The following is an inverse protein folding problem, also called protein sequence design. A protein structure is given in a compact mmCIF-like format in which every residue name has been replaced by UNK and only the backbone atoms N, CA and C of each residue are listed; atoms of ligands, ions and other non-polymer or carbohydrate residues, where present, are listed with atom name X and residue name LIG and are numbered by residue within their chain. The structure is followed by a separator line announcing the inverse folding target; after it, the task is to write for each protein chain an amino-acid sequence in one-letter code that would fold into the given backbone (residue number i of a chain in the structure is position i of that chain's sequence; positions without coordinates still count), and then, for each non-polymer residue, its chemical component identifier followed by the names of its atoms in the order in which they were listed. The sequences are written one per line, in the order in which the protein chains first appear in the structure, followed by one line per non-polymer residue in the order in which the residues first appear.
data_IF_791271756265
#
_entry.id   IF_791271756265
#
_cell.length_a   1.000
_cell.length_b   1.000
_cell.length_c   1.000
_cell.angle_alpha   90.00
_cell.angle_beta   90.00
_cell.angle_gamma   90.00
#
_symmetry.space_group_name_H-M   'P 1'
#
loop_
_entity.id
_entity.type
_entity.pdbx_description
1 polymer ?
#
# COMPACT_ATOMS: atom_id res chain seq x y z
N UNK A 1 -1.36 1.77 -11.84
CA UNK A 1 -0.53 1.45 -10.74
C UNK A 1 0.22 2.26 -10.16
N UNK A 2 1.41 2.25 -10.95
CA UNK A 2 2.43 3.29 -10.77
C UNK A 2 2.07 4.57 -10.40
N UNK A 3 0.91 5.47 -11.38
CA UNK A 3 0.90 6.43 -11.67
C UNK A 3 0.43 7.09 -9.77
N UNK A 4 -0.32 5.92 -9.34
CA UNK A 4 -1.32 6.26 -8.06
C UNK A 4 0.10 6.57 -7.14
N UNK A 5 0.83 5.03 -6.86
CA UNK A 5 1.94 4.94 -5.93
C UNK A 5 2.77 6.61 -6.09
N UNK A 6 3.13 6.70 -7.26
CA UNK A 6 4.09 8.16 -7.56
C UNK A 6 3.61 9.20 -7.22
N UNK A 7 1.67 9.71 -7.62
CA UNK A 7 1.33 10.43 -7.20
C UNK A 7 1.79 10.94 -5.87
N UNK A 8 1.32 9.74 -4.96
CA UNK A 8 0.45 9.72 -3.44
C UNK A 8 2.09 10.00 -2.97
N UNK A 9 3.47 9.43 -3.14
CA UNK A 9 4.57 9.21 -2.61
C UNK A 9 5.38 11.19 -2.83
N UNK A 10 5.07 11.35 -4.19
CA UNK A 10 5.07 12.89 -4.26
C UNK A 10 4.52 14.00 -3.40
N UNK A 11 3.45 13.62 -3.45
CA UNK A 11 2.37 14.85 -2.68
C UNK A 11 2.96 14.46 -1.10
N UNK A 12 3.10 13.04 -1.02
CA UNK A 12 3.53 13.39 0.85
C UNK A 12 4.87 13.81 0.84
N UNK A 13 5.92 13.37 0.04
CA UNK A 13 7.08 14.33 0.27
C UNK A 13 7.02 15.91 0.14
N UNK A 14 6.01 16.16 -0.68
CA UNK A 14 5.73 17.85 -0.56
C UNK A 14 5.48 18.07 0.15
N UNK A 15 4.16 17.58 1.18
CA UNK A 15 3.79 18.02 2.58
C UNK A 15 5.20 18.08 3.27
N UNK A 16 5.40 17.22 3.73
CA UNK A 16 6.97 16.95 4.41
C UNK A 16 7.94 18.12 3.92
N UNK A 17 8.03 18.75 2.71
CA UNK A 17 8.89 19.97 2.76
C UNK A 17 8.33 20.87 2.68
N UNK A 18 7.23 21.31 2.74
CA UNK A 18 6.37 22.27 2.93
C UNK A 18 6.32 22.71 4.67
N UNK A 19 6.05 21.48 4.83
CA UNK A 19 5.75 21.64 6.38
C UNK A 19 6.54 20.12 7.00
N UNK A 20 7.45 20.57 7.40
CA UNK A 20 8.25 19.64 8.09
C UNK A 20 8.18 19.17 9.66
N UNK A 21 7.50 17.81 9.66
CA UNK A 21 7.30 17.74 10.88
C UNK A 21 7.72 16.30 11.58
N UNK A 22 8.08 16.29 12.83
CA UNK A 22 8.51 15.05 13.70
C UNK A 22 7.77 14.75 14.87
N UNK A 23 8.30 13.16 15.42
CA UNK A 23 7.28 12.56 16.41
C UNK A 23 8.53 12.26 17.43
N UNK A 24 8.57 12.51 18.75
CA UNK A 24 9.25 12.30 19.84
C UNK A 24 8.43 10.89 20.64
N UNK A 25 8.05 10.04 20.19
CA UNK A 25 7.44 8.87 20.92
C UNK A 25 8.56 7.69 20.98
N UNK A 26 9.63 7.73 20.55
CA UNK A 26 10.46 6.66 20.29
C UNK A 26 10.58 6.26 21.80
N UNK A 27 11.26 4.82 22.14
CA UNK A 27 11.36 4.59 23.54
C UNK A 27 12.79 4.85 23.24
N UNK A 28 13.87 6.04 23.87
CA UNK A 28 15.13 5.58 24.18
C UNK A 28 15.98 4.99 24.80
N UNK A 29 14.97 4.20 26.01
CA UNK A 29 15.98 3.62 27.18
C UNK A 29 14.69 2.19 27.27
N UNK A 30 15.28 1.12 26.40
CA UNK A 30 14.49 -0.10 26.76
C UNK A 30 15.62 -0.94 27.77
N UNK A 31 15.40 -1.11 29.00
CA UNK A 31 16.40 -1.87 29.82
C UNK A 31 16.13 -3.15 29.86
N UNK A 32 15.31 -4.02 28.51
CA UNK A 32 15.89 -5.60 28.73
C UNK A 32 16.45 -5.58 26.85
N UNK A 33 17.45 -6.43 27.16
CA UNK A 33 18.31 -6.84 25.74
C UNK A 33 17.57 -7.94 25.24
N UNK A 34 17.04 -8.27 23.77
CA UNK A 34 16.98 -9.36 23.08
C UNK A 34 16.71 -9.18 21.82
N UNK A 35 16.95 -9.96 21.17
CA UNK A 35 16.63 -9.66 19.57
C UNK A 35 16.03 -9.29 18.69
N UNK A 36 14.19 -8.95 19.73
CA UNK A 36 13.47 -8.25 18.93
C UNK A 36 13.69 -6.38 19.30
N UNK A 37 14.76 -6.71 20.58
CA UNK A 37 14.92 -4.74 20.59
C UNK A 37 15.75 -4.64 19.60
N UNK A 38 17.08 -5.56 19.35
CA UNK A 38 17.91 -5.24 18.57
C UNK A 38 17.49 -5.09 17.56
N UNK A 39 16.56 -5.60 16.97
CA UNK A 39 15.48 -5.38 15.88
C UNK A 39 14.92 -3.99 15.87
N UNK A 40 14.04 -3.53 16.89
CA UNK A 40 13.94 -2.67 16.97
C UNK A 40 14.46 -1.20 16.60
N UNK A 41 15.76 -1.23 17.34
CA UNK A 41 16.94 -0.42 17.58
C UNK A 41 17.43 0.26 15.92
N UNK A 42 17.68 -1.20 15.34
CA UNK A 42 18.44 -1.24 13.63
C UNK A 42 17.34 -0.96 12.94
N UNK A 43 15.97 -1.04 13.19
CA UNK A 43 15.13 0.19 12.66
C UNK A 43 14.92 1.49 12.84
N UNK A 44 15.18 1.82 14.27
CA UNK A 44 14.80 3.05 14.78
C UNK A 44 16.21 3.72 13.87
N UNK A 45 16.99 3.40 14.02
CA UNK A 45 18.84 3.78 13.33
C UNK A 45 18.45 3.98 11.79
N UNK A 46 17.64 3.30 11.08
CA UNK A 46 17.16 3.48 9.69
C UNK A 46 16.57 4.57 9.31
N UNK A 47 15.11 4.46 10.09
CA UNK A 47 14.14 5.42 9.77
C UNK A 47 14.34 6.72 10.73
N UNK A 48 14.54 7.70 10.50
CA UNK A 48 14.59 9.16 11.22
C UNK A 48 12.97 9.79 11.93
N UNK A 49 12.66 10.31 13.00
CA UNK A 49 11.31 10.62 13.41
C UNK A 49 11.26 11.64 12.67
N UNK A 50 11.75 11.98 11.48
CA UNK A 50 11.43 13.11 10.68
C UNK A 50 10.63 12.98 9.75
N UNK A 51 9.48 14.20 9.51
CA UNK A 51 9.12 13.80 8.21
C UNK A 51 7.39 12.47 8.16
N UNK A 52 7.02 12.40 9.33
CA UNK A 52 6.40 11.39 9.73
C UNK A 52 4.68 11.72 8.75
N UNK A 53 4.36 12.80 8.99
CA UNK A 53 2.90 12.97 8.74
C UNK A 53 2.88 13.43 7.05
N UNK A 54 2.01 13.39 6.44
CA UNK A 54 1.61 11.92 5.99
C UNK A 54 2.48 10.42 5.94
N UNK A 55 1.91 9.85 6.64
CA UNK A 55 2.50 8.14 6.68
C UNK A 55 2.47 7.78 5.55
N UNK A 56 3.94 7.43 4.70
CA UNK A 56 4.14 6.95 3.24
C UNK A 56 3.97 5.75 3.51
N UNK A 57 4.31 4.53 4.78
CA UNK A 57 3.60 3.75 5.10
C UNK A 57 2.61 2.98 4.70
N UNK A 58 1.47 4.10 5.75
CA UNK A 58 0.08 3.73 5.51
C UNK A 58 0.12 3.56 3.94
N UNK A 59 0.00 5.09 3.80
CA UNK A 59 -0.50 5.58 2.21
C UNK A 59 0.24 4.16 0.64
N UNK A 60 1.40 4.04 1.07
CA UNK A 60 2.20 2.98 0.12
C UNK A 60 1.46 0.96 0.38
N UNK A 61 0.68 1.24 1.58
CA UNK A 61 0.32 -0.32 2.10
C UNK A 61 -1.08 -0.02 1.41
N UNK A 62 -2.00 0.61 1.59
CA UNK A 62 -3.34 0.77 1.02
C UNK A 62 -3.44 0.92 -0.57
N UNK A 63 -2.20 1.93 -1.06
CA UNK A 63 -2.06 1.67 -2.67
C UNK A 63 -1.67 0.36 -2.74
N UNK A 64 -0.88 -0.21 -2.68
CA UNK A 64 -0.51 -1.64 -2.92
C UNK A 64 -1.85 -2.43 -2.66
N UNK A 65 -2.83 -2.50 -1.65
CA UNK A 65 -4.08 -3.09 -1.35
C UNK A 65 -4.65 -3.14 -2.35
N UNK A 66 -5.11 -1.77 -2.74
CA UNK A 66 -6.30 -1.15 -3.87
C UNK A 66 -5.51 -1.56 -5.11
N UNK A 67 -4.56 -1.30 -5.46
CA UNK A 67 -3.21 -2.13 -6.72
C UNK A 67 -3.65 -3.48 -6.73
N UNK A 68 -3.47 -4.02 -6.28
CA UNK A 68 -3.74 -5.78 -6.02
C UNK A 68 -4.92 -6.62 -6.54
N UNK A 69 -6.04 -5.92 -4.78
CA UNK A 69 -7.41 -6.37 -5.73
C UNK A 69 -8.00 -6.06 -6.95
N UNK A 70 -7.66 -4.82 -7.85
CA UNK A 70 -7.93 -4.38 -8.95
C UNK A 70 -7.06 -5.13 -10.20
N UNK A 71 -5.91 -5.38 -10.09
CA UNK A 71 -4.94 -5.55 -11.09
C UNK A 71 -5.91 -7.15 -11.53
N UNK A 72 -5.54 -6.78 -13.02
CA UNK A 72 -6.74 -8.01 -13.91
C UNK A 72 -5.52 -9.07 -13.46
N UNK A 73 -4.54 -9.44 -13.86
CA UNK A 73 -3.79 -10.42 -13.63
C UNK A 73 -3.10 -10.92 -13.15
N UNK A 74 -3.46 -10.15 -11.83
CA UNK A 74 -3.83 -11.02 -10.15
C UNK A 74 -4.65 -11.99 -9.86
N UNK A 75 -5.92 -12.10 -10.60
CA UNK A 75 -7.31 -12.23 -10.61
C UNK A 75 -6.73 -13.92 -11.62
N UNK A 76 -6.07 -13.86 -12.51
CA UNK A 76 -5.95 -15.04 -13.17
C UNK A 76 -4.91 -15.87 -12.48
N UNK A 77 -4.04 -15.69 -11.37
CA UNK A 77 -3.33 -16.40 -10.79
C UNK A 77 -3.69 -17.33 -9.67
N UNK A 78 -4.68 -16.31 -8.74
CA UNK A 78 -4.72 -16.56 -7.43
C UNK A 78 -6.39 -15.90 -7.11
N UNK A 79 -7.67 -16.81 -6.62
CA UNK A 79 -9.17 -16.41 -6.12
C UNK A 79 -8.75 -15.36 -5.80
N UNK A 80 -9.70 -14.11 -6.55
CA UNK A 80 -10.01 -12.49 -6.21
C UNK A 80 -10.12 -12.20 -4.74
N UNK A 81 -11.00 -13.29 -3.72
CA UNK A 81 -11.10 -13.29 -2.33
C UNK A 81 -10.30 -12.79 -1.33
N UNK A 82 -9.41 -14.20 -2.05
CA UNK A 82 -8.02 -14.68 -0.91
C UNK A 82 -7.22 -14.15 -1.36
N UNK A 83 -6.92 -13.04 -2.78
CA UNK A 83 -5.74 -11.91 -2.53
C UNK A 83 -6.53 -10.35 -1.69
N UNK A 84 -7.64 -10.46 -2.00
CA UNK A 84 -8.73 -9.68 -1.07
C UNK A 84 -7.96 -9.47 0.67
N UNK A 85 -8.48 -10.67 0.91
CA UNK A 85 -8.56 -10.70 2.15
C UNK A 85 -6.95 -10.86 2.97
N UNK A 86 -5.87 -11.70 2.02
CA UNK A 86 -4.65 -11.86 2.75
C UNK A 86 -3.73 -9.91 2.55
N UNK A 87 -4.09 -9.54 1.37
CA UNK A 87 -3.44 -8.32 1.45
C UNK A 87 -4.44 -7.23 2.12
N UNK A 88 -5.10 -7.58 2.53
CA UNK A 88 -6.31 -6.78 3.74
C UNK A 88 -5.70 -6.91 5.02
N UNK A 89 -5.75 -7.83 5.19
CA UNK A 89 -5.02 -8.19 6.82
C UNK A 89 -3.27 -7.79 6.99
N UNK A 90 -2.48 -7.84 6.17
CA UNK A 90 -1.60 -8.11 5.57
C UNK A 90 -1.25 -5.80 5.69
N UNK A 91 -2.04 -5.60 5.21
CA UNK A 91 -2.23 -4.07 5.58
C UNK A 91 -2.56 -3.29 6.83
N UNK A 92 -3.16 -3.90 7.44
CA UNK A 92 -3.79 -3.44 8.96
C UNK A 92 -2.71 -3.93 9.45
N UNK A 93 -2.00 -5.12 9.85
CA UNK A 93 -1.20 -5.48 10.54
C UNK A 93 -0.04 -4.56 10.21
N UNK A 94 0.65 -4.28 9.07
CA UNK A 94 1.76 -2.59 8.88
C UNK A 94 1.28 -1.76 9.10
N UNK A 95 0.06 -1.62 9.37
CA UNK A 95 -0.32 0.04 9.66
C UNK A 95 -0.36 -0.11 11.46
N UNK A 96 -0.66 -1.07 12.03
CA UNK A 96 -0.51 -1.43 13.22
C UNK A 96 1.48 -1.81 13.73
N UNK A 97 1.86 -2.64 12.95
CA UNK A 97 3.47 -2.56 13.22
C UNK A 97 4.03 -0.66 13.56
N UNK A 98 3.37 0.24 12.29
CA UNK A 98 4.02 1.73 12.68
C UNK A 98 3.80 2.06 13.87
N UNK A 99 2.36 1.92 14.33
CA UNK A 99 2.03 2.37 15.34
C UNK A 99 2.88 2.01 17.08
N UNK A 100 2.60 0.84 16.87
CA UNK A 100 3.29 0.21 17.82
C UNK A 100 4.88 0.42 17.94
N UNK A 101 5.26 0.53 16.98
CA UNK A 101 6.98 0.52 16.84
C UNK A 101 7.52 2.21 17.01
N UNK A 102 6.20 2.95 17.28
CA UNK A 102 6.26 4.21 17.63
C UNK A 102 7.02 5.40 16.48
N UNK A 103 6.50 4.66 15.09
CA UNK A 103 7.43 5.04 14.05
C UNK A 103 6.32 6.28 13.66
N UNK A 104 4.91 6.06 14.03
CA UNK A 104 3.93 7.14 13.86
C UNK A 104 2.86 7.00 14.83
N UNK A 105 2.44 8.50 14.83
CA UNK A 105 1.05 8.90 15.45
C UNK A 105 -0.28 8.29 14.67
N UNK A 106 -1.28 8.04 15.83
CA UNK A 106 -2.74 7.78 14.89
C UNK A 106 -3.08 9.13 13.96
N UNK A 107 -2.74 10.72 14.08
CA UNK A 107 -2.46 11.56 13.13
C UNK A 107 -1.94 11.12 11.79
N UNK A 108 -1.08 10.42 11.97
CA UNK A 108 -0.10 9.94 10.92
C UNK A 108 -0.67 9.35 9.81
N UNK A 109 -1.17 7.90 10.81
CA UNK A 109 -2.04 6.76 9.72
C UNK A 109 -3.46 7.57 9.68
N UNK A 110 -4.18 8.35 10.14
CA UNK A 110 -5.30 8.55 9.54
C UNK A 110 -4.80 9.73 8.27
N UNK A 111 -4.49 10.43 8.25
CA UNK A 111 -3.30 11.69 7.05
C UNK A 111 -3.23 10.43 6.08
N UNK A 112 -2.61 9.81 6.39
CA UNK A 112 -1.90 8.64 5.26
C UNK A 112 -3.17 7.82 4.53
N UNK A 113 -4.20 7.29 5.18
CA UNK A 113 -5.53 6.70 5.07
C UNK A 113 -6.54 8.08 4.16
N UNK A 114 -6.29 9.14 4.58
CA UNK A 114 -6.95 9.77 3.73
C UNK A 114 -6.38 10.80 2.22
N UNK A 115 -4.99 10.58 2.51
CA UNK A 115 -4.07 10.93 1.00
C UNK A 115 -4.88 9.57 -0.23
N UNK A 116 -4.84 8.11 0.63
CA UNK A 116 -4.80 7.03 -0.50
C UNK A 116 -6.52 7.18 -0.64
N UNK A 117 -7.44 7.95 -0.17
CA UNK A 117 -8.87 8.10 -0.21
C UNK A 117 -9.06 8.80 -1.00
N UNK A 118 -8.25 9.87 -0.79
CA UNK A 118 -8.55 11.14 -1.77
C UNK A 118 -7.66 10.83 -3.25
N UNK A 119 -6.82 10.55 -3.18
CA UNK A 119 -5.92 10.05 -4.44
C UNK A 119 -6.65 8.83 -5.15
N UNK A 120 -7.51 8.05 -4.73
CA UNK A 120 -8.31 6.63 -4.81
C UNK A 120 -9.31 7.54 -5.83
N UNK A 121 -9.95 8.54 -5.63
CA UNK A 121 -11.08 9.08 -6.35
C UNK A 121 -10.71 10.13 -7.79
N UNK A 122 -9.24 10.71 -7.51
CA UNK A 122 -9.34 11.58 -8.51
C UNK A 122 -8.13 10.66 -8.85
N UNK A 123 -7.48 9.83 -9.24
CA UNK A 123 -6.60 8.94 -10.39
C UNK A 123 -7.70 7.93 -10.90
N UNK A 124 -8.17 7.77 -9.98
CA UNK A 124 -8.97 6.27 -10.64
C UNK A 124 -10.99 6.32 -11.05
N UNK A 125 -11.33 7.78 -9.93
CA UNK A 125 -12.69 8.38 -10.76
C UNK A 125 -12.76 9.03 -11.49
N UNK A 126 -11.75 10.15 -11.54
CA UNK A 126 -11.16 11.32 -12.19
C UNK A 126 -10.52 11.27 -13.75
N UNK A 127 -9.79 10.90 -13.47
CA UNK A 127 -8.69 10.64 -14.48
C UNK A 127 -8.02 9.87 -15.68
N UNK A 128 -8.83 8.44 -14.77
CA UNK A 128 -8.37 7.34 -15.68
C UNK A 128 -10.04 6.78 -15.87
N UNK A 129 -10.99 7.91 -16.11
CA UNK A 129 -12.35 7.27 -15.99
C UNK A 129 -12.53 7.21 -17.36
N UNK A 130 -11.65 7.60 -18.68
CA UNK A 130 -12.34 7.56 -19.91
C UNK A 130 -11.10 6.84 -20.15
N UNK A 131 -10.15 6.21 -19.48
CA UNK A 131 -8.78 5.38 -20.30
C UNK A 131 -8.96 4.20 -20.41
N UNK A 132 -9.47 3.16 -21.84
CA UNK A 132 -9.35 2.12 -21.89
C UNK A 132 -8.01 1.64 -22.07
N UNK A 133 -7.58 0.63 -20.85
CA UNK A 133 -6.57 -0.13 -20.94
C UNK A 133 -6.40 -0.85 -22.03
N UNK A 134 -5.36 -1.50 -22.68
CA UNK A 134 -5.09 -2.68 -23.66
C UNK A 134 -5.50 -3.70 -23.10
N UNK A 135 -6.64 -4.63 -23.19
CA UNK A 135 -6.44 -6.18 -22.74
C UNK A 135 -5.09 -6.81 -22.77
N UNK A 136 -4.20 -7.57 -22.07
CA UNK A 136 -3.20 -7.85 -21.26
C UNK A 136 -2.99 -8.41 -23.10
N UNK A 137 -1.90 -8.56 -23.82
CA UNK A 137 -1.58 -9.16 -24.77
C UNK A 137 -1.00 -10.46 -24.51
N UNK A 138 -2.12 -11.49 -24.71
CA UNK A 138 -1.77 -13.02 -24.56
C UNK A 138 -0.70 -13.45 -25.37
N UNK A 139 0.50 -13.59 -24.92
CA UNK A 139 1.52 -14.02 -26.24
C UNK A 139 1.49 -15.46 -26.37
N UNK A 140 0.65 -16.68 -25.84
CA UNK A 140 -0.11 -17.79 -25.83
C UNK A 140 -0.87 -18.17 -26.42
N UNK A 141 -0.72 -18.66 -27.63
CA UNK A 141 -2.08 -19.52 -27.94
C UNK A 141 -2.87 -20.60 -27.21
N UNK A 142 -1.73 -21.31 -26.01
CA UNK A 142 -2.07 -22.25 -25.37
C UNK A 142 -2.98 -21.83 -24.56
N UNK A 143 -2.54 -20.04 -23.85
CA UNK A 143 -3.05 -19.98 -22.94
C UNK A 143 -5.03 -18.99 -23.07
N UNK A 144 -4.82 -18.80 -24.69
CA UNK A 144 -6.17 -18.36 -24.64
C UNK A 144 -7.33 -19.25 -24.77
N UNK A 145 -6.83 -20.42 -25.20
CA UNK A 145 -7.57 -21.81 -24.96
C UNK A 145 -8.16 -22.19 -23.44
N UNK A 146 -7.17 -22.14 -22.46
CA UNK A 146 -7.74 -22.05 -21.51
C UNK A 146 -8.30 -21.06 -20.87
N UNK A 147 -8.40 -19.72 -20.99
CA UNK A 147 -9.37 -18.70 -20.75
C UNK A 147 -10.35 -18.88 -21.18
N UNK A 148 -10.59 -19.19 -22.38
CA UNK A 148 -12.01 -19.57 -23.36
C UNK A 148 -12.79 -20.86 -22.47
N UNK A 149 -12.41 -21.55 -21.94
CA UNK A 149 -12.82 -22.71 -21.15
C UNK A 149 -12.77 -22.44 -20.10
N UNK A 150 -12.14 -21.32 -19.19
CA UNK A 150 -12.57 -21.27 -17.51
C UNK A 150 -13.87 -19.86 -18.14
N UNK A 151 -13.52 -19.55 -18.74
CA UNK A 151 -14.93 -18.26 -19.34
C UNK A 151 -16.40 -18.55 -19.30
N UNK A 152 -16.19 -20.04 -20.10
CA UNK A 152 -17.39 -21.12 -20.54
C UNK A 152 -18.08 -21.34 -19.50
N UNK A 153 -17.02 -22.10 -18.38
CA UNK A 153 -17.48 -22.49 -17.18
C UNK A 153 -17.84 -21.45 -16.25
N UNK A 154 -17.99 -20.04 -16.48
CA UNK A 154 -18.36 -18.93 -15.63
C UNK A 154 -20.01 -18.76 -15.51
N UNK A 155 -20.33 -19.12 -17.10
CA UNK A 155 -21.53 -18.74 -17.65
C UNK A 155 -22.36 -19.77 -17.46
N UNK A 156 -22.26 -20.95 -17.27
CA UNK A 156 -23.30 -22.13 -16.43
C UNK A 156 -23.69 -21.78 -15.17
#
# INVERSE_FOLDING_TARGET
ICAYEFTGMTIALLVCTIYPNGLELRLDNVSRSNILIDLVHFLYDKDTPTNVCPSIHVFATIATHICLVKSPHMKELIPRQTIKHLSLILSVLICLSTMFLKQHSVIDVICGILLATVLYFVVFKWWFRNVDFPAPVVKDPHQHQVLYFLNKRRKK
#
